data_IF_686934627840
#
_entry.id   IF_686934627840
#
_cell.length_a   1.000
_cell.length_b   1.000
_cell.length_c   1.000
_cell.angle_alpha   90.00
_cell.angle_beta   90.00
_cell.angle_gamma   90.00
#
_symmetry.space_group_name_H-M   'P 1'
#
loop_
_entity.id
_entity.type
_entity.pdbx_description
1 polymer ?
#
# COMPACT_ATOMS: atom_id res chain seq x y z
N UNK A 1 -32.03 -10.79 -4.78
CA UNK A 1 -30.56 -11.26 -5.19
C UNK A 1 -29.27 -11.49 -4.88
N UNK A 2 -29.20 -12.31 -4.04
CA UNK A 2 -27.80 -12.53 -2.93
C UNK A 2 -26.79 -12.49 -4.24
N UNK A 3 -25.99 -11.88 -4.66
CA UNK A 3 -25.27 -11.74 -5.75
C UNK A 3 -23.92 -12.69 -5.04
N UNK A 4 -24.56 -14.09 -4.99
CA UNK A 4 -23.26 -14.75 -5.00
C UNK A 4 -22.38 -14.89 -5.34
N UNK A 5 -21.22 -14.35 -5.00
CA UNK A 5 -19.36 -13.85 -5.07
C UNK A 5 -19.31 -14.29 -3.62
N UNK A 6 -18.23 -15.78 -3.96
CA UNK A 6 -17.87 -16.51 -3.06
C UNK A 6 -16.40 -16.24 -2.58
N UNK A 7 -15.80 -15.68 -1.92
CA UNK A 7 -14.21 -15.54 -1.77
C UNK A 7 -13.95 -16.80 -1.52
N UNK A 8 -12.70 -17.19 -2.63
CA UNK A 8 -11.76 -18.12 -2.32
C UNK A 8 -10.41 -17.14 -1.64
N UNK A 9 -9.54 -17.83 -0.30
CA UNK A 9 -8.53 -17.61 -0.19
C UNK A 9 -7.57 -18.72 -1.01
N UNK A 10 -6.32 -18.08 -1.54
CA UNK A 10 -5.21 -18.45 -2.26
C UNK A 10 -3.92 -18.85 -1.76
N UNK A 11 -3.91 -19.91 -0.85
CA UNK A 11 -2.74 -20.29 0.02
C UNK A 11 -1.25 -20.49 -1.02
N UNK A 12 -0.75 -19.45 -0.45
CA UNK A 12 0.71 -19.25 -1.06
C UNK A 12 2.04 -19.69 -0.15
N UNK A 13 3.21 -19.83 -1.38
CA UNK A 13 4.02 -19.78 0.30
C UNK A 13 4.22 -17.95 0.62
N UNK A 14 5.51 -18.00 1.52
CA UNK A 14 5.73 -16.62 1.79
C UNK A 14 6.44 -15.83 0.55
N UNK A 15 5.72 -14.71 0.02
CA UNK A 15 5.80 -13.99 -1.19
C UNK A 15 7.10 -13.30 -0.85
N UNK A 16 7.81 -13.35 -1.58
CA UNK A 16 9.30 -12.38 -1.36
C UNK A 16 9.85 -11.18 -2.32
N UNK A 17 10.70 -10.87 -2.41
CA UNK A 17 11.22 -9.90 -3.50
C UNK A 17 11.69 -10.60 -4.83
N UNK A 18 11.85 -12.58 -4.60
CA UNK A 18 12.38 -12.88 -5.71
C UNK A 18 11.13 -13.56 -6.02
N UNK A 19 9.95 -13.37 -6.17
CA UNK A 19 8.87 -13.53 -6.86
C UNK A 19 8.22 -12.15 -7.46
N UNK A 20 7.76 -12.85 -9.09
CA UNK A 20 7.25 -11.97 -10.09
C UNK A 20 5.99 -12.06 -9.54
N UNK A 21 5.00 -11.08 -9.35
CA UNK A 21 3.38 -11.56 -9.89
C UNK A 21 2.79 -12.47 -10.89
N UNK A 22 3.51 -12.09 -11.86
CA UNK A 22 2.84 -13.11 -13.17
C UNK A 22 2.90 -14.62 -12.80
N UNK A 23 4.34 -14.83 -12.17
CA UNK A 23 4.39 -15.72 -11.90
C UNK A 23 3.79 -16.86 -11.08
N UNK A 24 3.66 -16.03 -9.66
CA UNK A 24 2.52 -16.22 -8.71
C UNK A 24 1.22 -16.66 -9.18
N UNK A 25 0.82 -15.82 -9.61
CA UNK A 25 -0.68 -15.96 -10.60
C UNK A 25 -0.77 -17.32 -11.51
N UNK A 26 0.32 -17.46 -12.08
CA UNK A 26 0.31 -17.95 -13.40
C UNK A 26 0.43 -19.67 -11.77
N UNK A 27 0.97 -19.67 -11.27
CA UNK A 27 1.80 -21.27 -10.68
C UNK A 27 0.55 -21.64 -9.56
N UNK A 28 -0.32 -20.34 -8.65
CA UNK A 28 -1.48 -20.37 -7.33
C UNK A 28 -3.08 -20.59 -8.07
N UNK A 29 -2.95 -19.68 -8.86
CA UNK A 29 -4.72 -19.05 -9.39
C UNK A 29 -4.89 -19.33 -10.48
N UNK A 30 -3.64 -19.75 -11.83
CA UNK A 30 -4.74 -20.04 -13.21
C UNK A 30 -5.29 -21.43 -13.10
N UNK A 31 -4.40 -22.44 -12.14
CA UNK A 31 -4.98 -23.63 -12.28
C UNK A 31 -6.40 -24.31 -11.66
N UNK A 32 -6.91 -22.98 -11.22
CA UNK A 32 -8.35 -23.18 -10.62
C UNK A 32 -9.28 -22.03 -11.00
N UNK A 33 -9.01 -20.56 -11.37
CA UNK A 33 -9.38 -19.70 -11.95
C UNK A 33 -10.35 -20.17 -12.84
N UNK A 34 -11.03 -19.75 -13.06
CA UNK A 34 -12.58 -19.71 -13.81
C UNK A 34 -12.66 -18.58 -14.47
N UNK A 35 -13.57 -18.80 -15.91
CA UNK A 35 -14.01 -17.21 -17.04
C UNK A 35 -14.65 -16.92 -15.79
N UNK A 36 -14.86 -15.71 -15.62
CA UNK A 36 -15.75 -14.59 -14.51
C UNK A 36 -14.83 -13.89 -13.39
N UNK A 37 -13.77 -14.82 -12.63
CA UNK A 37 -12.71 -15.02 -11.60
C UNK A 37 -12.48 -13.36 -11.44
N UNK A 38 -12.19 -12.96 -10.34
CA UNK A 38 -11.45 -11.90 -9.95
C UNK A 38 -10.41 -12.27 -8.85
N UNK A 39 -9.57 -11.51 -9.16
CA UNK A 39 -8.09 -12.03 -8.15
C UNK A 39 -7.82 -10.95 -7.18
N UNK A 40 -8.11 -10.13 -6.38
CA UNK A 40 -8.22 -9.35 -5.47
C UNK A 40 -6.11 -9.60 -5.00
N UNK A 41 -5.61 -8.55 -5.38
CA UNK A 41 -4.11 -9.04 -4.73
C UNK A 41 -3.81 -7.68 -3.76
N UNK A 42 -3.38 -7.98 -2.02
CA UNK A 42 -3.37 -7.19 -1.14
C UNK A 42 -2.02 -6.17 -1.51
N UNK A 43 -2.17 -5.17 -1.25
CA UNK A 43 -1.05 -4.20 -1.51
C UNK A 43 0.54 -4.44 -0.88
N UNK A 44 0.17 -5.07 0.28
CA UNK A 44 1.43 -5.10 0.96
C UNK A 44 2.26 -6.72 0.66
N UNK A 45 2.06 -7.81 0.23
CA UNK A 45 2.56 -8.39 -0.72
C UNK A 45 3.06 -8.22 -2.04
N UNK A 46 2.09 -7.37 -2.53
CA UNK A 46 2.88 -6.70 -3.92
C UNK A 46 4.13 -5.96 -3.41
N UNK A 47 3.89 -5.08 -2.46
CA UNK A 47 5.00 -4.23 -2.18
C UNK A 47 6.54 -4.99 -1.72
N UNK A 48 5.89 -6.13 -1.21
CA UNK A 48 6.70 -7.27 -0.81
C UNK A 48 7.85 -7.77 -1.58
N UNK A 49 6.91 -8.39 -3.26
CA UNK A 49 7.37 -8.68 -4.21
C UNK A 49 8.34 -7.75 -5.06
N UNK A 50 8.44 -6.72 -5.28
CA UNK A 50 8.76 -5.22 -5.40
C UNK A 50 9.75 -5.06 -4.83
N UNK A 51 10.31 -5.53 -3.73
CA UNK A 51 11.42 -5.39 -2.80
C UNK A 51 11.37 -3.54 -2.20
N UNK A 52 9.96 -3.36 -1.61
CA UNK A 52 9.92 -2.22 -1.18
C UNK A 52 9.25 -2.11 0.06
N UNK A 53 10.27 -2.40 0.96
CA UNK A 53 10.36 -2.62 2.14
C UNK A 53 11.81 -2.58 2.85
N UNK A 54 11.84 -1.77 3.70
CA UNK A 54 12.82 -1.26 4.49
C UNK A 54 12.91 -1.57 5.93
N UNK A 55 13.90 -2.11 6.44
CA UNK A 55 14.46 -2.28 8.14
C UNK A 55 14.52 -1.15 8.84
N UNK A 56 13.92 -0.82 10.03
CA UNK A 56 14.05 0.12 10.52
C UNK A 56 15.44 0.49 10.88
N UNK A 57 16.43 -0.07 11.25
CA UNK A 57 17.64 -0.24 11.85
C UNK A 57 18.11 0.59 10.89
N UNK A 58 18.04 0.10 9.36
CA UNK A 58 18.60 0.65 7.88
C UNK A 58 18.40 1.93 7.54
N UNK A 59 17.24 2.46 8.42
CA UNK A 59 16.97 3.89 8.30
C UNK A 59 17.49 5.04 9.47
N UNK A 60 17.67 6.10 8.71
CA UNK A 60 18.64 7.08 9.45
C UNK A 60 18.05 8.27 9.62
N UNK A 61 16.94 8.95 10.29
CA UNK A 61 15.37 10.07 10.36
C UNK A 61 16.61 10.85 10.68
N UNK A 62 16.65 12.20 9.56
CA UNK A 62 16.69 13.36 9.86
C UNK A 62 16.10 13.63 11.07
N UNK A 63 16.97 15.39 10.91
CA UNK A 63 16.58 16.32 12.18
C UNK A 63 14.82 16.40 11.82
N UNK A 64 14.26 16.57 10.21
CA UNK A 64 13.36 16.84 9.81
C UNK A 64 12.00 15.97 10.09
N UNK A 65 12.67 14.70 9.80
CA UNK A 65 11.56 13.30 9.88
C UNK A 65 10.73 13.88 11.82
N UNK A 66 12.33 13.52 12.49
CA UNK A 66 11.60 13.66 14.03
C UNK A 66 11.08 14.55 14.06
N UNK A 67 10.85 15.95 13.62
CA UNK A 67 10.23 16.98 13.92
C UNK A 67 8.82 16.99 13.11
N UNK A 68 8.82 16.17 11.80
CA UNK A 68 7.39 16.28 11.37
C UNK A 68 6.75 15.12 11.78
N UNK A 69 7.29 13.67 12.45
CA UNK A 69 6.63 12.67 12.64
C UNK A 69 5.53 13.16 14.01
N UNK A 70 5.98 14.14 14.97
CA UNK A 70 5.13 14.80 15.37
C UNK A 70 3.78 15.52 15.44
N UNK A 71 3.03 15.69 14.49
CA UNK A 71 2.69 16.42 13.75
C UNK A 71 1.22 15.17 13.53
N UNK A 72 1.43 14.12 13.89
CA UNK A 72 0.74 12.82 13.19
C UNK A 72 0.09 12.48 14.70
N UNK A 73 -1.22 11.68 14.57
CA UNK A 73 -1.34 10.75 15.78
C UNK A 73 -0.60 9.39 16.22
N UNK A 74 -0.10 9.26 17.42
CA UNK A 74 0.99 8.32 17.89
C UNK A 74 0.35 7.06 16.86
N UNK A 75 -0.62 6.74 16.56
CA UNK A 75 -1.55 5.66 16.55
C UNK A 75 -0.81 5.26 14.74
N UNK A 76 -0.42 6.74 13.96
CA UNK A 76 -0.41 6.79 12.56
C UNK A 76 1.16 6.34 12.34
N UNK A 77 1.25 5.57 11.07
CA UNK A 77 2.36 4.90 10.27
C UNK A 77 3.43 6.01 10.58
N UNK A 78 2.83 7.67 10.04
CA UNK A 78 3.90 8.76 9.77
C UNK A 78 4.09 9.28 10.95
N UNK A 79 3.96 8.75 12.85
CA UNK A 79 4.61 9.35 13.92
C UNK A 79 5.36 8.85 14.23
N UNK A 80 6.03 7.71 13.46
CA UNK A 80 7.71 7.52 13.91
C UNK A 80 8.19 7.98 12.84
N UNK A 81 10.06 8.46 13.25
CA UNK A 81 10.43 8.97 12.81
C UNK A 81 11.46 8.65 11.63
N UNK A 82 11.44 7.11 11.45
CA UNK A 82 11.56 5.77 10.36
C UNK A 82 10.59 6.22 9.10
N UNK A 83 9.23 5.85 9.81
CA UNK A 83 8.61 6.14 8.35
C UNK A 83 8.00 7.25 7.69
N UNK A 84 8.32 8.17 8.75
CA UNK A 84 8.39 9.57 7.90
C UNK A 84 9.99 9.76 7.04
N UNK A 85 10.61 9.43 7.55
CA UNK A 85 12.15 9.53 6.63
C UNK A 85 11.93 8.51 5.37
N UNK A 86 11.15 7.43 5.32
CA UNK A 86 10.96 6.54 4.42
C UNK A 86 9.92 7.63 3.42
N UNK A 87 9.21 8.24 3.88
CA UNK A 87 8.10 9.19 3.05
C UNK A 87 9.22 10.16 1.87
N UNK A 88 10.17 10.75 3.30
CA UNK A 88 10.86 11.51 2.73
C UNK A 88 11.45 11.28 1.26
N UNK A 89 12.41 10.19 1.65
CA UNK A 89 13.40 9.28 0.62
C UNK A 89 12.54 9.18 -0.69
N UNK A 90 11.05 8.51 -0.19
CA UNK A 90 10.16 8.62 -1.95
C UNK A 90 9.75 9.72 -2.03
N UNK A 91 9.40 10.72 -1.57
CA UNK A 91 8.59 11.77 -1.69
C UNK A 91 9.62 13.15 -2.09
N UNK A 92 10.55 13.36 -1.65
CA UNK A 92 11.66 14.03 -1.77
C UNK A 92 11.18 15.13 -0.51
N UNK A 93 12.46 15.57 0.06
CA UNK A 93 12.19 16.94 1.15
C UNK A 93 11.38 17.36 1.07
N UNK A 94 11.48 18.58 -0.28
CA UNK A 94 10.69 19.65 -0.43
C UNK A 94 9.01 19.78 -0.02
N UNK A 95 8.87 18.63 -1.21
CA UNK A 95 7.10 18.34 -1.17
C UNK A 95 6.52 17.55 0.31
N UNK A 96 7.73 16.69 1.04
CA UNK A 96 7.12 16.12 2.41
C UNK A 96 6.93 17.91 3.01
N UNK A 97 7.71 19.06 3.65
CA UNK A 97 7.60 20.14 3.78
C UNK A 97 6.44 21.06 3.63
N UNK A 98 6.54 21.04 2.23
CA UNK A 98 5.06 22.19 1.66
C UNK A 98 4.16 21.25 2.17
N UNK A 99 3.70 20.16 1.84
CA UNK A 99 2.61 19.30 2.27
C UNK A 99 2.44 19.28 3.68
N UNK A 100 3.51 19.73 4.66
CA UNK A 100 3.57 19.68 6.38
C UNK A 100 2.52 21.43 6.69
N UNK A 101 3.91 21.80 5.96
CA UNK A 101 3.19 23.80 5.74
C UNK A 101 1.77 23.65 5.70
N UNK A 102 1.27 23.25 4.78
CA UNK A 102 -0.13 23.21 3.91
C UNK A 102 -0.97 22.78 4.83
N UNK A 103 -0.45 21.58 4.99
CA UNK A 103 -1.78 20.72 6.44
C UNK A 103 -1.64 21.85 7.61
N UNK A 104 -0.48 22.11 8.08
CA UNK A 104 -0.78 23.14 9.27
C UNK A 104 -1.56 24.19 8.86
N UNK A 105 -1.14 24.99 7.40
CA UNK A 105 -2.16 26.24 7.31
C UNK A 105 -3.70 25.78 7.66
N UNK A 106 -4.10 24.44 6.63
CA UNK A 106 -5.07 24.39 6.43
C UNK A 106 -5.86 23.62 7.79
N UNK A 107 -5.22 22.74 8.86
CA UNK A 107 -5.75 23.15 10.34
C UNK A 107 -6.29 24.43 10.98
N UNK A 108 -5.65 25.49 10.53
CA UNK A 108 -6.32 26.59 10.97
C UNK A 108 -7.45 27.15 10.67
N UNK A 109 -8.13 26.29 9.43
CA UNK A 109 -9.17 26.73 8.71
C UNK A 109 -10.41 25.09 9.31
N UNK A 110 -9.83 24.63 10.07
CA UNK A 110 -10.57 23.54 11.04
C UNK A 110 -10.49 21.93 9.44
N UNK A 111 -9.34 21.92 8.48
CA UNK A 111 -9.67 21.00 7.58
C UNK A 111 -8.59 20.14 7.60
N UNK A 112 -9.05 18.73 7.55
CA UNK A 112 -8.07 18.14 8.25
C UNK A 112 -7.46 16.51 7.13
N UNK A 113 -6.33 16.01 6.58
CA UNK A 113 -6.04 15.38 5.71
C UNK A 113 -5.20 15.54 4.46
N UNK A 114 -5.45 17.27 4.25
CA UNK A 114 -4.32 18.04 3.33
C UNK A 114 -3.33 17.47 3.40
N UNK A 115 -2.33 17.21 4.66
CA UNK A 115 -0.90 16.48 4.07
C UNK A 115 -0.63 14.94 3.10
N UNK A 116 -1.76 14.51 3.20
CA UNK A 116 -2.03 12.92 2.29
C UNK A 116 -2.29 13.41 0.93
N UNK A 117 -2.96 14.90 0.57
CA UNK A 117 -3.52 14.89 -0.78
C UNK A 117 -2.05 15.95 -1.18
N UNK A 118 -1.34 16.23 -0.62
CA UNK A 118 -0.18 17.24 -0.95
C UNK A 118 1.12 16.35 -1.30
N UNK A 119 1.41 15.17 0.16
CA UNK A 119 2.53 14.53 -0.31
C UNK A 119 1.91 13.12 -1.20
N UNK A 120 0.86 13.06 -1.30
CA UNK A 120 0.45 12.06 -2.55
C UNK A 120 0.19 10.86 -2.11
N UNK A 121 -0.03 9.94 -3.36
CA UNK A 121 -0.63 8.61 -3.07
C UNK A 121 0.26 7.80 -1.92
N UNK A 122 1.83 7.93 -2.32
CA UNK A 122 2.80 7.41 -1.68
C UNK A 122 2.56 7.57 0.08
N UNK A 123 2.08 8.58 0.54
CA UNK A 123 2.07 8.87 1.73
C UNK A 123 0.49 8.40 2.69
N UNK A 124 -0.52 7.98 1.68
CA UNK A 124 -1.31 7.26 2.60
C UNK A 124 -0.85 5.91 2.70
N UNK A 125 -0.24 5.23 1.69
CA UNK A 125 0.46 3.52 1.76
C UNK A 125 1.56 3.21 2.48
N UNK A 126 1.92 4.52 3.25
CA UNK A 126 2.99 3.69 4.06
C UNK A 126 2.54 3.05 5.49
N UNK A 127 2.82 1.88 5.57
CA UNK A 127 2.55 0.83 6.70
C UNK A 127 3.76 1.26 7.38
N UNK A 128 3.77 1.62 8.64
CA UNK A 128 4.57 1.21 10.00
C UNK A 128 4.06 -0.06 10.52
N UNK A 129 5.25 -0.51 11.25
CA UNK A 129 5.44 -1.73 12.29
C UNK A 129 4.48 -2.32 12.99
N UNK A 130 3.17 -2.53 11.85
CA UNK A 130 1.74 -2.89 12.58
C UNK A 130 1.19 -3.87 11.18
N UNK A 131 1.08 -5.30 11.37
CA UNK A 131 -0.36 -6.24 10.56
C UNK A 131 0.55 -6.78 9.39
N UNK A 132 1.73 -6.85 9.18
CA UNK A 132 1.96 -7.72 8.30
C UNK A 132 2.78 -9.12 8.85
N UNK A 133 2.60 -10.11 7.95
CA UNK A 133 3.51 -11.24 8.01
C UNK A 133 4.73 -11.54 8.70
N UNK A 134 4.88 -12.05 9.45
CA UNK A 134 7.09 -12.60 9.73
C UNK A 134 7.37 -13.29 8.30
N UNK A 135 8.38 -12.54 8.20
CA UNK A 135 9.18 -11.61 8.96
C UNK A 135 9.17 -10.09 8.72
N UNK A 136 8.09 -9.74 7.77
CA UNK A 136 7.95 -8.37 7.72
C UNK A 136 7.23 -7.49 8.59
N UNK A 137 6.19 -8.15 9.66
CA UNK A 137 5.90 -7.39 10.62
C UNK A 137 7.20 -6.87 11.50
N UNK A 138 8.51 -6.72 11.09
CA UNK A 138 9.43 -5.81 11.70
C UNK A 138 9.97 -4.71 10.58
N UNK A 139 9.30 -4.54 9.46
CA UNK A 139 9.58 -3.98 8.55
C UNK A 139 8.97 -2.89 8.47
N UNK A 140 9.36 -1.60 8.01
CA UNK A 140 8.24 -0.57 7.08
C UNK A 140 8.06 -0.82 5.40
N UNK A 141 6.83 -0.94 5.54
CA UNK A 141 6.37 -1.54 4.09
C UNK A 141 5.91 -0.29 3.34
N UNK A 142 6.47 0.07 2.34
CA UNK A 142 5.82 0.66 1.68
C UNK A 142 5.32 0.52 0.37
N UNK A 143 4.15 1.43 -0.32
CA UNK A 143 2.86 1.03 -1.15
C UNK A 143 3.41 0.69 -2.32
N UNK A 144 3.11 0.21 -3.11
CA UNK A 144 3.46 -0.96 -4.27
C UNK A 144 3.56 0.47 -5.08
N UNK A 145 4.31 0.17 -5.96
CA UNK A 145 4.53 0.78 -7.34
C UNK A 145 4.07 0.77 -8.32
N UNK A 146 3.33 1.51 -9.05
CA UNK A 146 2.58 1.40 -10.11
C UNK A 146 1.48 0.52 -10.38
N UNK A 147 0.30 0.31 -8.90
CA UNK A 147 -0.28 -1.02 -8.67
C UNK A 147 -0.99 -0.90 -10.05
N UNK A 148 -1.98 -0.14 -10.85
CA UNK A 148 -2.68 -0.36 -11.78
C UNK A 148 -2.00 -0.89 -12.79
N UNK A 149 -0.33 -0.54 -13.61
CA UNK A 149 0.50 -1.04 -14.35
C UNK A 149 0.54 -2.97 -14.08
N UNK A 150 0.62 -3.10 -12.72
CA UNK A 150 0.47 -4.49 -11.98
C UNK A 150 -0.64 -5.24 -12.77
N UNK A 151 -1.59 -4.78 -12.25
CA UNK A 151 -3.08 -5.49 -12.52
C UNK A 151 -2.68 -5.89 -14.15
N UNK A 152 -2.61 -4.73 -14.80
CA UNK A 152 -3.03 -4.57 -16.39
C UNK A 152 -2.00 -5.93 -16.89
N UNK A 153 -0.76 -5.85 -16.54
CA UNK A 153 0.42 -6.75 -17.08
C UNK A 153 -0.43 -8.22 -16.26
N UNK A 154 -0.33 -8.49 -14.98
CA UNK A 154 -0.93 -9.82 -14.60
C UNK A 154 -2.10 -10.07 -15.30
N UNK A 155 -3.18 -9.36 -15.37
CA UNK A 155 -4.11 -9.42 -16.45
C UNK A 155 -3.70 -9.98 -18.20
N UNK A 156 -3.37 -9.39 -18.72
CA UNK A 156 -2.79 -9.53 -19.74
C UNK A 156 -2.05 -10.46 -20.32
N UNK A 157 -1.24 -11.52 -19.08
CA UNK A 157 -0.63 -12.18 -18.98
C UNK A 157 -0.93 -13.90 -18.60
N UNK A 158 -1.90 -13.48 -17.75
CA UNK A 158 -2.63 -14.68 -17.24
C UNK A 158 -3.74 -14.92 -17.65
N UNK A 159 -4.83 -13.85 -18.01
CA UNK A 159 -6.05 -13.67 -18.53
C UNK A 159 -6.85 -14.01 -17.38
N UNK A 160 -6.01 -13.49 -16.26
CA UNK A 160 -7.17 -13.53 -15.53
C UNK A 160 -7.49 -12.14 -14.88
N UNK A 161 -8.96 -11.47 -14.33
CA UNK A 161 -8.90 -10.42 -13.86
C UNK A 161 -8.44 -10.00 -12.91
N UNK A 162 -7.72 -8.75 -12.85
CA UNK A 162 -6.73 -8.33 -11.52
C UNK A 162 -7.11 -7.45 -10.76
N UNK A 163 -7.30 -6.92 -9.45
CA UNK A 163 -7.34 -5.71 -8.42
C UNK A 163 -6.32 -5.61 -7.77
N UNK A 164 -5.89 -4.71 -6.76
CA UNK A 164 -4.51 -4.61 -5.89
C UNK A 164 -5.76 -3.32 -5.15
N UNK A 165 -5.79 -4.10 -4.33
CA UNK A 165 -6.46 -3.75 -2.85
C UNK A 165 -5.87 -2.87 -1.72
N UNK A 166 -5.83 -1.95 -0.71
CA UNK A 166 -5.21 -1.72 0.24
C UNK A 166 -6.88 -2.31 1.25
N UNK A 167 -6.30 -3.23 1.72
CA UNK A 167 -7.06 -3.64 3.52
C UNK A 167 -6.94 -3.71 4.66
N UNK A 168 -6.19 -2.70 4.52
CA UNK A 168 -6.03 -1.56 5.82
C UNK A 168 -6.59 -0.46 5.71
N UNK A 169 -7.06 0.25 4.77
CA UNK A 169 -7.89 1.76 5.00
C UNK A 169 -9.27 0.75 4.73
N UNK A 170 -10.13 -0.29 5.09
CA UNK A 170 -11.61 -0.36 5.57
C UNK A 170 -12.11 0.70 6.40
N UNK A 171 -12.01 1.64 6.15
CA UNK A 171 -12.49 3.18 6.33
C UNK A 171 -13.26 2.48 7.67
N UNK A 172 -13.46 2.97 9.05
CA UNK A 172 -14.66 2.79 9.80
C UNK A 172 -16.31 3.22 9.38
N UNK A 173 -16.13 4.21 8.16
CA UNK A 173 -17.18 5.10 8.15
C UNK A 173 -17.63 4.12 6.20
N UNK A 174 -16.62 3.56 5.71
CA UNK A 174 -16.89 2.82 4.30
C UNK A 174 -17.28 1.27 3.94
N UNK A 175 -16.89 0.90 5.18
CA UNK A 175 -16.44 -0.57 5.06
C UNK A 175 -15.99 -1.20 3.76
N UNK A 176 -15.58 -0.02 2.95
CA UNK A 176 -15.07 -0.88 1.39
C UNK A 176 -13.57 -1.16 1.60
N UNK A 177 -12.60 -1.98 0.62
CA UNK A 177 -11.14 -1.61 0.54
C UNK A 177 -10.86 -0.73 -0.40
N UNK A 178 -9.63 -0.20 -0.35
CA UNK A 178 -9.01 1.15 -1.72
C UNK A 178 -8.91 0.38 -2.54
N UNK A 179 -9.46 0.42 -3.60
CA UNK A 179 -8.75 -0.13 -4.87
C UNK A 179 -7.50 1.05 -5.80
N UNK A 180 -6.51 0.51 -5.52
CA UNK A 180 -5.17 0.80 -5.99
C UNK A 180 -4.93 0.96 -7.16
N UNK A 181 -5.18 -0.26 -7.90
CA UNK A 181 -5.22 -0.07 -9.73
C UNK A 181 -6.08 -1.57 -10.07
N UNK A 182 -7.04 -1.79 -10.96
CA UNK A 182 -7.30 -2.78 -11.08
C UNK A 182 -7.10 -3.11 -12.84
N UNK A 183 -7.46 -4.14 -13.47
CA UNK A 183 -7.45 -4.61 -14.96
C UNK A 183 -8.82 -4.18 -15.43
N UNK A 184 -8.66 -3.62 -16.71
CA UNK A 184 -10.21 -3.62 -17.67
C UNK A 184 -11.17 -4.75 -17.03
N UNK A 185 -12.49 -4.01 -16.38
CA UNK A 185 -14.16 -4.23 -16.25
C UNK A 185 -13.68 -4.80 -15.10
N UNK A 186 -13.22 -4.44 -14.32
CA UNK A 186 -12.55 -4.39 -12.52
C UNK A 186 -13.18 -3.26 -11.89
N UNK A 187 -14.46 -2.99 -11.50
CA UNK A 187 -14.60 -1.73 -10.78
C UNK A 187 -14.56 -2.08 -8.90
#
# INVERSE_FOLDING_TARGET
>A
MDNGASALPIPTHLLCHADDPVSVVRHYVAPIARPGDILAIAESPLAIMQGRYRHPKGVTPGWLARLLCRLFNPQASLASACGMQALIDIVGRLRVMAAAVGAVVARLFGQRGIFYRLAGSQARLIDDITGTMPPYDQFIVLGPEKPQKVAENVARRTGIAVAVVDVNDLSKRTGEAVVLGASAGVD
#
